data_IF_200241981126
#
_entry.id   IF_200241981126
#
_cell.length_a   1.000
_cell.length_b   1.000
_cell.length_c   1.000
_cell.angle_alpha   90.00
_cell.angle_beta   90.00
_cell.angle_gamma   90.00
#
_symmetry.space_group_name_H-M   'P 1'
#
loop_
_entity.id
_entity.type
_entity.pdbx_description
1 polymer ?
#
# COMPACT_ATOMS: atom_id res chain seq x y z
N UNK A 1 -7.45 53.34 34.02
CA UNK A 1 -8.39 53.22 32.81
C UNK A 1 -7.28 51.91 32.15
N UNK A 2 -7.40 51.35 31.95
CA UNK A 2 -6.73 49.89 31.04
C UNK A 2 -7.76 49.05 30.45
N UNK A 3 -8.33 49.36 28.87
CA UNK A 3 -8.67 48.53 28.27
C UNK A 3 -8.33 47.28 28.51
N UNK A 4 -9.06 46.16 28.44
CA UNK A 4 -8.92 44.55 28.39
C UNK A 4 -9.61 44.48 26.69
N UNK A 5 -8.29 44.15 25.95
CA UNK A 5 -8.56 43.31 24.78
C UNK A 5 -8.97 41.96 24.82
N UNK A 6 -10.49 41.51 24.41
CA UNK A 6 -11.04 41.37 24.05
C UNK A 6 -11.07 39.97 23.05
N UNK A 7 -9.72 39.37 22.91
CA UNK A 7 -9.43 38.50 21.36
C UNK A 7 -10.79 37.41 21.62
N UNK A 8 -11.40 38.06 20.61
CA UNK A 8 -12.83 36.90 20.32
C UNK A 8 -11.76 35.90 19.64
N UNK A 9 -12.38 34.56 19.86
CA UNK A 9 -11.91 33.40 19.40
C UNK A 9 -12.87 32.63 18.58
N UNK A 10 -12.22 32.95 17.15
CA UNK A 10 -13.32 32.20 16.11
C UNK A 10 -13.99 30.97 16.32
N UNK A 11 -15.60 31.23 16.08
CA UNK A 11 -16.14 30.19 16.22
C UNK A 11 -16.00 28.82 14.89
N UNK A 12 -15.97 27.73 15.67
CA UNK A 12 -15.90 26.86 14.60
C UNK A 12 -16.74 26.50 14.06
N UNK A 13 -17.23 26.43 12.83
CA UNK A 13 -18.13 26.22 11.98
C UNK A 13 -18.28 24.91 12.19
N UNK A 14 -19.63 24.60 12.05
CA UNK A 14 -19.42 22.84 12.10
C UNK A 14 -19.47 22.64 10.96
N UNK A 15 -18.71 21.09 10.74
CA UNK A 15 -18.45 20.30 9.48
C UNK A 15 -19.91 19.93 9.02
N UNK A 16 -19.63 20.18 7.78
CA UNK A 16 -21.09 19.89 6.69
C UNK A 16 -21.49 18.20 7.03
N UNK A 17 -22.96 17.85 6.24
CA UNK A 17 -23.12 16.90 6.28
C UNK A 17 -22.44 15.67 5.79
N UNK A 18 -21.46 14.60 6.33
CA UNK A 18 -21.11 13.17 5.81
C UNK A 18 -21.34 13.40 4.10
N UNK A 19 -20.28 13.28 3.30
CA UNK A 19 -20.16 12.81 2.33
C UNK A 19 -20.96 11.59 1.79
N UNK A 20 -22.48 11.93 0.81
CA UNK A 20 -23.29 10.83 0.12
C UNK A 20 -22.22 9.79 -0.19
N UNK A 21 -21.96 8.48 0.05
CA UNK A 21 -21.41 7.87 -0.06
C UNK A 21 -21.81 7.61 -1.54
N UNK A 22 -20.79 7.89 -2.93
CA UNK A 22 -21.62 7.86 -4.20
C UNK A 22 -21.78 6.49 -5.03
N UNK A 23 -20.89 5.39 -4.49
CA UNK A 23 -21.39 4.00 -5.08
C UNK A 23 -20.77 3.11 -3.91
N UNK A 24 -21.62 1.63 -3.72
CA UNK A 24 -21.06 1.04 -2.77
C UNK A 24 -19.88 0.48 -2.99
N UNK A 25 -19.11 -0.43 -2.59
CA UNK A 25 -18.40 -1.30 -3.04
C UNK A 25 -18.67 -2.41 -3.72
N UNK A 26 -17.49 -2.83 -5.03
CA UNK A 26 -18.03 -3.75 -5.70
C UNK A 26 -18.30 -5.03 -4.49
N UNK A 27 -18.89 -6.37 -5.09
CA UNK A 27 -18.63 -7.59 -5.15
C UNK A 27 -17.00 -7.58 -5.68
N UNK A 28 -16.48 -8.47 -4.88
CA UNK A 28 -14.71 -8.92 -5.17
C UNK A 28 -15.16 -10.32 -6.21
N UNK A 29 -14.36 -9.95 -7.90
CA UNK A 29 -14.57 -10.51 -8.73
C UNK A 29 -13.06 -11.17 -9.39
N UNK A 30 -13.09 -12.10 -9.95
CA UNK A 30 -11.97 -12.54 -10.59
C UNK A 30 -11.95 -12.16 -11.91
N UNK A 31 -10.48 -11.35 -12.12
CA UNK A 31 -10.28 -11.06 -13.35
C UNK A 31 -9.06 -11.82 -13.90
N UNK A 32 -9.04 -12.08 -15.68
CA UNK A 32 -8.04 -13.01 -16.25
C UNK A 32 -7.31 -11.75 -16.87
N UNK A 33 -6.01 -11.64 -16.31
CA UNK A 33 -4.91 -10.74 -16.67
C UNK A 33 -3.57 -11.24 -16.70
N UNK A 34 -2.74 -11.28 -17.87
CA UNK A 34 -1.23 -11.51 -17.67
C UNK A 34 -1.37 -12.90 -17.78
N UNK A 35 -2.33 -13.32 -18.28
CA UNK A 35 -2.22 -14.82 -18.43
C UNK A 35 -2.52 -15.76 -16.88
N UNK A 36 -2.85 -14.85 -15.83
CA UNK A 36 -3.70 -15.61 -14.72
C UNK A 36 -4.69 -14.69 -13.97
N UNK A 37 -5.51 -15.39 -13.01
CA UNK A 37 -6.72 -14.75 -12.63
C UNK A 37 -6.36 -14.37 -10.82
N UNK A 38 -6.49 -13.19 -10.83
CA UNK A 38 -6.73 -11.74 -9.61
C UNK A 38 -8.12 -11.44 -9.48
N UNK A 39 -8.11 -11.12 -8.24
CA UNK A 39 -9.23 -10.88 -7.35
C UNK A 39 -9.10 -9.23 -6.90
N UNK A 40 -10.55 -8.97 -7.63
CA UNK A 40 -10.80 -7.57 -7.72
C UNK A 40 -11.34 -6.73 -7.23
N UNK A 41 -10.96 -5.77 -7.01
CA UNK A 41 -12.91 -5.33 -6.36
C UNK A 41 -12.62 -3.56 -6.58
N UNK A 42 -14.21 -3.06 -6.74
CA UNK A 42 -13.44 -1.53 -6.81
C UNK A 42 -14.59 -0.62 -5.97
N UNK A 43 -14.34 0.65 -6.01
CA UNK A 43 -15.31 1.49 -5.34
C UNK A 43 -15.37 2.58 -5.85
N UNK A 44 -16.11 3.59 -5.74
CA UNK A 44 -16.88 4.75 -6.38
C UNK A 44 -17.30 4.59 -8.32
N UNK A 45 -17.35 5.49 -9.10
CA UNK A 45 -17.95 5.58 -10.64
C UNK A 45 -16.68 4.81 -11.48
N UNK A 46 -16.56 3.99 -12.38
CA UNK A 46 -15.62 3.61 -13.46
C UNK A 46 -15.60 4.97 -14.23
N UNK A 47 -16.09 6.51 -14.51
CA UNK A 47 -16.15 7.14 -15.05
C UNK A 47 -15.20 8.34 -14.42
N UNK A 48 -15.11 8.13 -13.03
CA UNK A 48 -14.14 8.98 -12.51
C UNK A 48 -12.27 8.89 -13.07
N UNK A 49 -11.24 9.48 -12.68
CA UNK A 49 -10.32 9.15 -12.82
C UNK A 49 -9.68 7.84 -11.87
N UNK A 50 -9.16 6.79 -12.14
CA UNK A 50 -8.65 5.94 -11.59
C UNK A 50 -7.45 5.63 -10.93
N UNK A 51 -7.92 5.03 -9.42
CA UNK A 51 -6.43 5.20 -8.55
C UNK A 51 -6.34 3.48 -8.35
N UNK A 52 -5.48 3.27 -8.45
CA UNK A 52 -4.88 1.70 -8.30
C UNK A 52 -4.16 1.26 -7.08
N UNK A 53 -4.72 0.67 -6.15
CA UNK A 53 -3.91 0.24 -5.19
C UNK A 53 -2.97 -0.75 -4.79
N UNK A 54 -1.76 -0.99 -4.45
CA UNK A 54 -0.82 -2.14 -5.24
C UNK A 54 -0.05 -2.60 -3.33
N UNK A 55 -0.78 -3.37 -2.45
CA UNK A 55 -0.53 -3.84 -1.50
C UNK A 55 1.11 -4.16 -1.50
N UNK A 56 1.27 -4.25 0.14
CA UNK A 56 2.78 -5.09 -0.47
C UNK A 56 2.96 -6.88 -0.38
N UNK A 57 4.17 -6.95 0.38
CA UNK A 57 4.34 -8.48 0.10
C UNK A 57 3.49 -9.44 1.22
N UNK A 58 3.05 -10.58 1.11
CA UNK A 58 1.94 -11.54 2.06
C UNK A 58 0.59 -10.82 2.22
N UNK A 59 0.10 -9.93 2.40
CA UNK A 59 -0.86 -9.42 2.53
C UNK A 59 -1.89 -9.00 1.50
N UNK A 60 -3.24 -9.75 1.77
CA UNK A 60 -4.00 -9.53 0.53
C UNK A 60 -4.72 -7.67 0.06
N UNK A 61 -5.86 -7.85 -0.78
CA UNK A 61 -5.97 -6.66 -0.65
C UNK A 61 -6.88 -5.96 0.66
N UNK A 62 -7.08 -6.47 1.19
CA UNK A 62 -8.25 -6.17 2.44
C UNK A 62 -6.91 -5.62 3.48
N UNK A 63 -5.67 -5.53 3.62
CA UNK A 63 -4.43 -4.44 3.89
C UNK A 63 -4.97 -2.63 2.89
N UNK A 64 -5.58 -2.81 2.52
CA UNK A 64 -6.62 -1.39 2.19
C UNK A 64 -7.74 -1.47 2.87
N UNK A 65 -7.78 -0.95 3.68
CA UNK A 65 -9.29 -1.52 4.28
C UNK A 65 -10.61 -0.65 3.98
N UNK A 66 -11.55 -1.12 3.80
CA UNK A 66 -12.51 -0.68 2.94
C UNK A 66 -13.06 0.87 3.33
N UNK A 67 -12.81 1.20 4.35
CA UNK A 67 -13.36 2.65 4.76
C UNK A 67 -12.14 3.46 4.27
N UNK A 68 -10.88 3.01 4.13
CA UNK A 68 -9.59 3.62 3.36
C UNK A 68 -9.84 4.05 1.88
N UNK A 69 -10.70 3.10 1.07
CA UNK A 69 -10.77 2.51 0.20
C UNK A 69 -12.40 3.97 -0.68
N UNK A 70 -12.86 3.64 0.56
CA UNK A 70 -14.23 4.88 0.17
C UNK A 70 -14.33 5.75 0.57
N UNK A 71 -13.30 6.15 1.20
CA UNK A 71 -12.39 7.82 2.03
C UNK A 71 -11.77 8.35 0.56
N UNK A 72 -11.08 7.48 -0.03
CA UNK A 72 -10.75 8.01 -1.74
C UNK A 72 -11.85 7.87 -2.44
N UNK A 73 -12.96 7.37 -2.90
CA UNK A 73 -13.78 7.20 -3.74
C UNK A 73 -15.21 8.38 -3.08
N UNK A 74 -14.87 8.71 -1.70
CA UNK A 74 -15.84 10.05 -1.54
C UNK A 74 -15.62 11.10 -2.44
N UNK A 75 -14.52 11.25 -3.32
CA UNK A 75 -13.89 12.48 -4.13
C UNK A 75 -14.30 11.53 -5.27
N UNK A 76 -14.44 12.09 -6.54
CA UNK A 76 -14.71 11.67 -7.93
C UNK A 76 -13.14 10.78 -8.14
N UNK A 77 -13.40 9.89 -7.62
CA UNK A 77 -12.09 8.33 -7.96
C UNK A 77 -13.00 7.31 -8.34
N UNK A 78 -12.20 6.45 -9.39
CA UNK A 78 -12.52 5.34 -9.15
C UNK A 78 -11.32 4.43 -8.75
N UNK A 79 -11.45 3.79 -7.07
CA UNK A 79 -10.47 3.04 -6.51
C UNK A 79 -10.17 1.86 -6.81
N UNK A 80 -9.44 1.06 -7.32
CA UNK A 80 -9.42 -0.31 -7.39
C UNK A 80 -8.30 -0.80 -6.63
N UNK A 81 -8.45 -2.48 -5.86
CA UNK A 81 -7.96 -2.63 -4.85
C UNK A 81 -7.57 -3.86 -5.33
N UNK A 82 -6.43 -4.81 -5.33
CA UNK A 82 -6.92 -6.57 -5.87
C UNK A 82 -5.68 -7.01 -5.02
N UNK A 83 -6.01 -8.43 -5.23
CA UNK A 83 -4.85 -9.54 -4.45
C UNK A 83 -3.89 -9.50 -5.42
N UNK A 84 -2.56 -9.52 -5.30
CA UNK A 84 -1.79 -10.05 -6.05
C UNK A 84 -1.68 -11.53 -5.81
N UNK A 85 -0.34 -12.30 -6.50
CA UNK A 85 -0.50 -13.93 -6.82
C UNK A 85 -0.03 -14.38 -5.61
N UNK A 86 -0.91 -15.54 -4.94
CA UNK A 86 -0.18 -15.88 -3.70
C UNK A 86 -1.14 -15.12 -2.48
N UNK A 87 -1.85 -14.22 -3.28
CA UNK A 87 -2.02 -13.41 -1.87
C UNK A 87 -4.06 -13.68 -1.97
N UNK A 88 -4.44 -13.61 -0.89
CA UNK A 88 -6.14 -13.71 -0.95
C UNK A 88 -6.67 -14.92 -1.81
N UNK A 89 -7.73 -14.50 -2.98
CA UNK A 89 -8.41 -15.13 -3.40
C UNK A 89 -7.76 -15.25 -5.13
N UNK A 90 -6.76 -14.47 -5.45
CA UNK A 90 -5.81 -14.71 -6.65
C UNK A 90 -4.88 -16.34 -6.76
N UNK A 91 -4.64 -16.27 -8.31
CA UNK A 91 -3.93 -17.23 -8.18
C UNK A 91 -3.03 -17.63 -7.18
N UNK A 92 -3.15 -18.96 -6.84
CA UNK A 92 -2.03 -19.69 -5.70
C UNK A 92 -1.24 -20.43 -6.29
N UNK A 93 0.67 -20.57 -5.99
CA UNK A 93 1.46 -21.71 -6.42
C UNK A 93 2.01 -22.44 -4.92
N UNK A 94 2.60 -23.31 -5.34
CA UNK A 94 3.32 -23.80 -4.12
C UNK A 94 4.30 -22.80 -3.48
N UNK A 95 4.30 -23.24 -1.92
CA UNK A 95 5.62 -22.40 -1.41
C UNK A 95 6.54 -22.71 -1.72
N UNK A 96 7.71 -21.27 -1.50
CA UNK A 96 9.36 -21.38 -1.75
C UNK A 96 9.51 -21.77 -2.80
N UNK A 97 8.59 -22.04 -4.02
CA UNK A 97 9.13 -21.87 -5.69
C UNK A 97 8.16 -21.08 -6.45
N UNK A 98 7.98 -20.12 -6.47
CA UNK A 98 6.92 -19.25 -7.31
C UNK A 98 7.70 -19.07 -8.73
N UNK A 99 6.43 -19.37 -9.49
CA UNK A 99 6.91 -19.58 -10.79
C UNK A 99 6.41 -17.65 -11.64
N UNK A 100 6.97 -16.98 -10.95
CA UNK A 100 6.65 -15.44 -11.37
C UNK A 100 7.80 -14.59 -10.81
N UNK A 101 8.11 -13.45 -11.22
CA UNK A 101 8.79 -12.48 -10.62
C UNK A 101 8.19 -10.86 -10.45
N UNK A 102 9.08 -10.12 -9.98
CA UNK A 102 8.49 -8.98 -9.18
C UNK A 102 8.07 -7.91 -10.38
N UNK A 103 8.62 -8.77 -11.86
CA UNK A 103 8.35 -8.54 -13.36
C UNK A 103 7.30 -8.35 -13.86
N UNK A 104 6.78 -9.81 -13.25
CA UNK A 104 5.19 -10.65 -13.53
C UNK A 104 4.12 -9.60 -12.59
N UNK A 105 4.84 -9.27 -11.18
CA UNK A 105 3.25 -8.70 -10.70
C UNK A 105 3.81 -7.07 -11.21
N UNK A 106 4.49 -6.62 -11.72
CA UNK A 106 4.33 -5.10 -12.25
C UNK A 106 3.52 -5.34 -13.71
N UNK A 107 3.82 -6.56 -14.73
CA UNK A 107 2.74 -6.57 -15.97
C UNK A 107 1.00 -6.94 -14.99
N UNK A 108 1.11 -7.83 -14.18
CA UNK A 108 -0.32 -8.33 -13.56
C UNK A 108 -0.94 -6.93 -13.19
N UNK A 109 -0.31 -5.17 -12.77
CA UNK A 109 -0.87 -4.13 -12.26
C UNK A 109 -1.28 -3.50 -13.49
N UNK A 110 -0.31 -3.62 -14.77
CA UNK A 110 -0.47 -2.42 -15.75
C UNK A 110 -1.63 -3.35 -16.65
N UNK A 111 -1.43 -4.75 -16.34
CA UNK A 111 -2.77 -5.76 -17.57
C UNK A 111 -4.18 -5.20 -16.93
N UNK A 112 -4.23 -5.08 -15.43
CA UNK A 112 -5.30 -4.81 -14.87
C UNK A 112 -6.34 -3.62 -15.09
N UNK A 113 -5.21 -2.45 -15.74
CA UNK A 113 -5.86 -1.54 -16.41
C UNK A 113 -6.32 -1.53 -17.66
N UNK A 114 -5.28 -2.59 -18.65
CA UNK A 114 -6.09 -3.11 -19.93
C UNK A 114 -7.48 -3.53 -19.77
N UNK A 115 -7.55 -4.72 -18.67
CA UNK A 115 -8.82 -5.34 -18.24
C UNK A 115 -9.98 -4.73 -18.05
N UNK A 116 -9.65 -3.63 -17.41
CA UNK A 116 -11.16 -2.64 -16.95
C UNK A 116 -11.09 -1.66 -17.99
N UNK A 117 -10.47 -1.58 -19.12
CA UNK A 117 -10.65 -0.66 -20.30
C UNK A 117 -10.40 0.73 -19.84
N UNK A 118 -8.92 1.25 -19.06
CA UNK A 118 -8.32 2.33 -18.45
C UNK A 118 -7.02 3.03 -18.93
N UNK A 119 -7.04 3.58 -19.77
CA UNK A 119 -5.85 4.25 -20.38
C UNK A 119 -4.66 4.56 -19.32
N UNK A 120 -4.66 5.39 -18.04
CA UNK A 120 -4.18 5.33 -17.06
C UNK A 120 -4.59 5.62 -15.40
N UNK A 121 -3.87 5.42 -14.92
CA UNK A 121 -4.20 5.34 -13.37
C UNK A 121 -2.66 5.49 -12.26
N UNK A 122 -3.45 6.47 -11.48
CA UNK A 122 -2.80 6.97 -10.25
C UNK A 122 -2.80 5.43 -9.49
N UNK A 123 -1.01 5.67 -9.44
CA UNK A 123 -0.42 3.92 -8.83
C UNK A 123 -0.66 4.53 -7.30
N UNK A 124 -0.84 3.72 -6.16
CA UNK A 124 -0.87 4.03 -4.91
C UNK A 124 0.12 2.77 -4.53
N UNK A 125 1.40 2.98 -4.32
CA UNK A 125 2.09 1.45 -3.86
C UNK A 125 2.57 1.48 -2.55
N UNK A 126 2.09 0.04 -1.82
CA UNK A 126 2.59 0.15 -0.83
C UNK A 126 4.11 -0.78 -0.06
N UNK A 127 5.07 -0.52 0.76
CA UNK A 127 6.31 -1.59 0.32
C UNK A 127 6.49 -2.15 -1.04
N UNK A 128 6.48 -3.34 -1.06
CA UNK A 128 7.01 -4.23 -2.13
C UNK A 128 5.72 -3.42 -3.47
N UNK A 129 4.53 -3.37 -3.17
CA UNK A 129 3.90 -2.38 -4.22
C UNK A 129 4.15 -1.14 -4.38
N UNK A 130 5.34 -0.29 -3.57
CA UNK A 130 5.70 0.36 -4.56
C UNK A 130 6.85 0.34 -5.15
N UNK A 131 7.07 -0.39 -5.37
CA UNK A 131 8.45 -1.43 -6.18
C UNK A 131 7.81 -1.50 -7.65
N UNK A 132 6.79 -1.99 -7.42
CA UNK A 132 5.84 -2.55 -8.44
C UNK A 132 5.24 -1.44 -9.46
N UNK A 133 5.47 -0.13 -8.07
CA UNK A 133 4.98 1.16 -8.77
C UNK A 133 6.06 1.83 -9.54
N UNK A 134 6.90 2.23 -8.82
CA UNK A 134 7.86 2.14 -9.70
C UNK A 134 8.30 1.82 -11.11
N UNK A 135 8.29 0.45 -11.08
CA UNK A 135 8.52 -0.31 -12.50
C UNK A 135 7.46 -0.06 -13.72
N UNK A 136 6.73 -0.10 -13.21
CA UNK A 136 5.95 0.64 -13.67
C UNK A 136 5.39 1.62 -14.74
N UNK A 137 6.27 2.72 -13.58
CA UNK A 137 6.60 4.04 -14.25
C UNK A 137 7.78 4.13 -14.91
N UNK A 138 8.48 3.33 -14.85
CA UNK A 138 9.87 2.88 -15.73
C UNK A 138 9.38 2.37 -16.93
N UNK A 139 8.91 1.22 -16.74
CA UNK A 139 8.62 0.08 -18.22
C UNK A 139 7.45 0.93 -18.68
N UNK A 140 6.63 1.39 -18.42
CA UNK A 140 5.03 1.63 -18.96
C UNK A 140 4.83 3.39 -18.26
N UNK A 141 5.52 4.25 -18.95
CA UNK A 141 5.32 5.84 -18.48
C UNK A 141 4.34 5.96 -18.96
N UNK A 142 3.35 6.01 -19.95
CA UNK A 142 2.26 6.60 -20.20
C UNK A 142 0.72 5.80 -19.99
N UNK A 143 0.82 5.13 -19.04
CA UNK A 143 0.02 3.96 -17.93
C UNK A 143 -0.04 4.70 -16.66
N UNK A 144 1.06 5.74 -16.17
CA UNK A 144 1.18 6.43 -14.98
C UNK A 144 0.56 7.89 -14.62
N UNK A 145 -0.44 8.30 -14.03
CA UNK A 145 -0.57 9.45 -14.69
C UNK A 145 0.35 10.54 -12.84
N UNK A 146 0.37 9.37 -11.79
CA UNK A 146 1.46 9.72 -10.63
C UNK A 146 1.59 8.61 -10.15
N UNK A 147 2.50 8.89 -9.35
CA UNK A 147 2.83 7.94 -8.13
C UNK A 147 2.53 8.49 -7.02
N UNK A 148 2.17 7.36 -5.71
CA UNK A 148 1.98 7.38 -4.50
C UNK A 148 2.96 6.41 -3.83
N UNK A 149 3.79 6.77 -3.03
CA UNK A 149 4.55 5.79 -2.61
C UNK A 149 4.90 5.87 -0.91
N UNK A 150 4.13 4.58 -0.28
CA UNK A 150 3.63 4.59 1.11
C UNK A 150 4.70 3.61 1.70
N UNK A 151 5.72 3.97 2.57
CA UNK A 151 6.55 2.90 3.41
C UNK A 151 7.13 1.94 2.35
N UNK A 152 7.49 2.76 1.17
CA UNK A 152 8.40 1.52 -0.03
C UNK A 152 9.75 2.10 0.31
N UNK A 153 10.48 1.26 -0.80
CA UNK A 153 12.39 1.63 -0.62
C UNK A 153 13.10 1.49 -2.05
N UNK A 154 13.70 2.11 -2.69
CA UNK A 154 14.43 1.92 -3.63
C UNK A 154 15.23 0.79 -3.69
N UNK A 155 15.26 0.29 -2.54
CA UNK A 155 16.61 -0.66 -2.89
C UNK A 155 18.40 0.38 -2.57
N UNK A 156 19.13 -0.75 -2.48
CA UNK A 156 20.40 -0.40 -2.36
C UNK A 156 21.52 -0.78 -1.26
N UNK A 157 22.60 -1.11 -1.24
CA UNK A 157 23.11 -1.24 0.05
C UNK A 157 23.81 0.28 0.84
N UNK A 158 23.85 1.46 0.67
CA UNK A 158 23.86 1.98 0.77
C UNK A 158 22.99 2.91 1.64
N UNK A 159 21.95 2.33 1.87
CA UNK A 159 20.24 2.42 2.86
C UNK A 159 20.42 1.99 3.77
N UNK A 160 20.06 2.72 4.90
CA UNK A 160 20.08 2.17 6.42
C UNK A 160 19.30 0.49 6.50
N UNK A 161 19.68 -0.12 7.26
CA UNK A 161 19.49 -1.88 7.19
C UNK A 161 18.13 -1.65 8.14
N UNK A 162 17.18 -2.66 8.12
CA UNK A 162 16.21 -3.09 8.86
C UNK A 162 16.16 -3.35 10.10
N UNK A 163 15.93 -2.87 11.36
CA UNK A 163 15.88 -2.78 12.63
C UNK A 163 16.16 -4.62 12.98
N UNK A 164 16.81 -4.48 14.19
CA UNK A 164 17.33 -5.56 14.97
C UNK A 164 16.54 -6.38 15.30
N UNK A 165 15.32 -5.67 15.62
CA UNK A 165 13.77 -6.14 16.12
C UNK A 165 12.98 -6.85 15.20
N UNK A 166 12.82 -6.08 14.02
CA UNK A 166 12.34 -6.73 12.88
C UNK A 166 12.90 -8.02 12.34
N UNK A 167 14.33 -7.99 12.17
CA UNK A 167 15.32 -9.04 11.93
C UNK A 167 15.04 -10.20 12.97
N UNK A 168 15.01 -10.40 14.10
CA UNK A 168 14.88 -11.28 14.79
C UNK A 168 13.95 -11.79 14.91
N UNK A 169 12.57 -11.09 15.09
CA UNK A 169 11.56 -11.36 14.83
C UNK A 169 10.59 -12.67 13.81
N UNK A 170 11.22 -12.18 12.24
CA UNK A 170 11.04 -12.73 11.11
C UNK A 170 11.62 -14.02 11.25
N UNK A 171 12.95 -13.81 12.05
CA UNK A 171 14.15 -14.94 11.71
C UNK A 171 13.01 -16.27 12.07
N UNK A 172 12.08 -16.06 13.21
CA UNK A 172 11.42 -17.05 13.39
C UNK A 172 10.20 -17.90 13.12
N UNK A 173 9.73 -17.13 11.69
CA UNK A 173 8.46 -17.57 10.94
C UNK A 173 9.36 -19.17 10.23
N UNK A 174 10.44 -19.69 10.04
CA UNK A 174 10.75 -20.73 9.89
C UNK A 174 10.43 -22.18 10.13
N UNK A 175 9.55 -21.56 11.54
CA UNK A 175 9.12 -22.95 12.54
C UNK A 175 7.92 -22.72 12.65
N UNK A 176 6.98 -22.20 11.94
CA UNK A 176 5.85 -21.74 12.22
C UNK A 176 4.95 -22.48 11.66
N UNK A 177 3.97 -23.46 11.84
CA UNK A 177 2.50 -24.19 11.26
C UNK A 177 1.61 -23.45 10.37
N UNK A 178 2.10 -23.38 9.14
CA UNK A 178 1.34 -22.22 8.58
C UNK A 178 -0.37 -22.62 8.30
N UNK A 179 -0.79 -23.97 8.43
CA UNK A 179 -1.53 -24.38 8.64
C UNK A 179 -2.63 -24.06 10.36
N UNK A 180 -1.54 -23.99 10.78
CA UNK A 180 -2.31 -23.44 12.53
C UNK A 180 -2.96 -21.94 12.13
N UNK A 181 -4.34 -21.57 12.06
CA UNK A 181 -4.93 -20.26 11.73
C UNK A 181 -4.77 -19.46 13.00
N UNK A 182 -4.37 -20.05 13.97
CA UNK A 182 -4.54 -18.94 15.40
C UNK A 182 -2.77 -18.69 15.34
N UNK A 183 -2.26 -19.66 15.41
CA UNK A 183 -0.68 -19.15 15.42
C UNK A 183 -0.21 -18.34 14.10
N UNK A 184 -0.78 -18.47 12.88
CA UNK A 184 -0.49 -17.59 11.64
C UNK A 184 -0.96 -16.09 12.49
N UNK A 185 -2.07 -16.18 12.55
CA UNK A 185 -3.03 -14.75 12.95
C UNK A 185 -1.68 -13.96 14.62
N UNK A 186 -1.27 -14.75 15.40
CA UNK A 186 -0.87 -14.20 16.48
C UNK A 186 0.73 -13.64 15.51
N UNK A 187 0.95 -14.48 14.77
CA UNK A 187 2.62 -14.24 14.14
C UNK A 187 2.38 -13.02 13.71
N UNK A 188 1.27 -12.67 12.71
CA UNK A 188 1.31 -11.56 11.75
C UNK A 188 0.78 -10.25 13.03
N UNK A 189 -0.10 -10.58 13.98
CA UNK A 189 -0.43 -9.37 15.11
C UNK A 189 1.10 -8.68 15.66
N UNK A 190 1.98 -10.27 16.00
CA UNK A 190 3.42 -9.56 16.27
C UNK A 190 4.10 -8.71 15.37
N UNK A 191 4.31 -9.08 14.05
CA UNK A 191 4.62 -8.56 12.91
C UNK A 191 4.26 -6.93 12.55
N UNK A 192 2.94 -6.49 13.20
CA UNK A 192 2.34 -6.06 13.08
C UNK A 192 2.74 -4.66 14.37
N UNK A 193 3.13 -5.73 15.08
CA UNK A 193 3.76 -4.87 16.52
C UNK A 193 5.23 -4.22 15.90
N UNK A 194 5.74 -4.85 15.66
CA UNK A 194 7.37 -4.65 14.93
C UNK A 194 6.82 -3.37 14.47
N UNK A 195 5.87 -3.55 12.76
CA UNK A 195 5.99 -2.28 12.10
C UNK A 195 5.50 -1.29 12.33
N UNK A 196 5.14 -1.48 13.68
CA UNK A 196 4.24 -0.04 14.43
C UNK A 196 5.66 0.94 15.46
N UNK A 197 6.80 0.07 15.35
CA UNK A 197 7.54 1.08 15.84
C UNK A 197 7.44 1.79 16.61
N UNK A 198 6.53 0.80 17.43
CA UNK A 198 6.45 2.07 18.91
C UNK A 198 5.60 2.83 19.24
N UNK A 199 4.80 3.34 17.50
CA UNK A 199 3.94 4.20 17.26
C UNK A 199 2.93 4.31 18.38
N UNK A 200 2.39 3.47 19.00
CA UNK A 200 1.43 3.57 19.92
C UNK A 200 -0.55 3.62 18.78
N UNK A 201 0.08 3.74 17.80
CA UNK A 201 -1.42 3.83 16.87
C UNK A 201 -1.79 2.23 16.68
N UNK A 202 -1.16 1.42 16.70
CA UNK A 202 -1.36 -0.38 16.60
C UNK A 202 -3.05 -0.38 17.42
N UNK A 203 -3.84 -0.70 16.68
CA UNK A 203 -5.41 -1.45 17.56
C UNK A 203 -5.53 -2.25 17.02
N UNK A 204 -4.85 -3.48 17.92
CA UNK A 204 -4.43 -4.78 17.68
C UNK A 204 -6.14 -5.34 18.16
N UNK A 205 -7.29 -4.72 18.25
CA UNK A 205 -8.33 -5.63 17.80
C UNK A 205 -9.31 -5.63 16.74
N UNK A 206 -8.98 -4.41 16.41
CA UNK A 206 -9.15 -3.99 14.84
C UNK A 206 -8.21 -5.43 14.05
N UNK A 207 -6.69 -4.99 14.18
CA UNK A 207 -6.06 -5.81 12.84
C UNK A 207 -6.38 -7.86 13.29
N UNK A 208 -5.95 -7.97 14.77
CA UNK A 208 -6.66 -9.12 14.62
C UNK A 208 -7.99 -9.56 13.71
N UNK A 209 -9.22 -8.73 13.98
CA UNK A 209 -10.53 -9.01 13.18
C UNK A 209 -10.08 -8.80 11.28
N UNK A 210 -9.46 -8.01 11.27
CA UNK A 210 -8.57 -8.22 9.84
C UNK A 210 -7.80 -9.43 9.23
N UNK A 211 -6.65 -9.31 10.19
CA UNK A 211 -5.58 -10.39 9.51
C UNK A 211 -6.47 -11.83 10.03
N UNK A 212 -7.44 -12.04 10.70
CA UNK A 212 -8.28 -12.99 10.68
C UNK A 212 -8.94 -13.12 9.04
N UNK A 213 -9.66 -12.24 9.03
CA UNK A 213 -10.42 -12.37 7.28
C UNK A 213 -9.68 -12.68 6.58
N UNK A 214 -8.55 -11.94 6.60
CA UNK A 214 -7.33 -11.91 5.42
C UNK A 214 -6.64 -13.75 5.35
N UNK A 215 -6.62 -14.34 6.65
CA UNK A 215 -6.11 -15.58 6.39
C UNK A 215 -7.28 -16.65 5.96
N UNK A 216 -8.57 -16.58 6.43
CA UNK A 216 -9.80 -17.01 6.27
C UNK A 216 -9.99 -17.27 4.78
N UNK A 217 -9.43 -15.88 4.03
CA UNK A 217 -10.10 -15.91 2.36
C UNK A 217 -8.80 -15.99 1.58
N UNK A 218 -7.80 -16.30 2.33
CA UNK A 218 -6.71 -16.81 1.42
C UNK A 218 -6.29 -18.08 0.87
N UNK A 219 -6.57 -18.67 0.02
CA UNK A 219 -6.35 -19.53 -0.77
C UNK A 219 -5.21 -20.91 -0.04
N UNK A 220 -3.91 -20.04 0.13
CA UNK A 220 -2.62 -21.03 0.64
C UNK A 220 -2.09 -19.80 1.39
N UNK A 221 -2.21 -19.76 2.76
CA UNK A 221 -1.37 -18.97 3.44
C UNK A 221 0.22 -18.98 3.73
N UNK A 222 0.18 -20.81 3.56
CA UNK A 222 1.92 -20.62 3.11
C UNK A 222 2.70 -20.01 1.89
N UNK A 223 1.65 -19.61 0.94
CA UNK A 223 2.55 -19.35 -0.08
C UNK A 223 2.55 -17.92 -0.30
N UNK A 224 1.03 -17.52 0.28
CA UNK A 224 1.12 -16.05 0.66
C UNK A 224 1.89 -15.88 1.68
N UNK A 225 2.63 -16.08 2.67
CA UNK A 225 3.78 -15.57 3.51
C UNK A 225 5.22 -15.64 3.16
N UNK A 226 5.24 -16.89 2.58
CA UNK A 226 6.61 -17.39 1.81
C UNK A 226 7.24 -16.66 0.19
N UNK A 227 6.19 -17.08 -0.64
CA UNK A 227 6.54 -16.49 -2.04
C UNK A 227 7.07 -15.28 -2.56
N UNK A 228 6.30 -14.01 -2.12
CA UNK A 228 6.94 -12.86 -2.42
C UNK A 228 8.28 -12.83 -1.79
N UNK A 229 9.05 -13.48 -1.30
CA UNK A 229 9.93 -13.31 -0.50
C UNK A 229 11.31 -14.24 -1.65
N UNK A 230 10.23 -15.35 -2.01
CA UNK A 230 11.32 -16.38 -2.97
C UNK A 230 10.96 -16.02 -4.40
N UNK A 231 10.42 -15.05 -4.90
CA UNK A 231 10.66 -14.69 -5.96
C UNK A 231 11.48 -14.25 -6.64
N UNK A 232 11.79 -14.40 -7.83
CA UNK A 232 13.00 -13.30 -8.63
C UNK A 232 12.60 -11.94 -8.38
N UNK A 233 13.49 -11.43 -8.02
CA UNK A 233 13.44 -9.62 -8.32
C UNK A 233 13.74 -9.38 -9.29
N UNK A 234 14.45 -9.76 -10.30
CA UNK A 234 15.25 -8.96 -11.27
C UNK A 234 16.17 -8.24 -10.85
N UNK A 235 16.61 -7.10 -12.31
CA UNK A 235 17.86 -6.15 -12.25
C UNK A 235 17.05 -5.22 -11.56
N UNK A 236 18.31 -4.57 -10.36
CA UNK A 236 17.88 -3.16 -9.97
C UNK A 236 17.65 -2.28 -10.28
N UNK A 237 16.55 -1.53 -10.19
CA UNK A 237 16.02 -0.66 -11.12
C UNK A 237 16.55 0.64 -10.63
N UNK A 238 17.23 1.05 -9.56
CA UNK A 238 17.15 2.33 -8.87
C UNK A 238 18.52 3.23 -9.76
N UNK A 239 19.14 3.45 -9.74
CA UNK A 239 19.58 3.78 -10.72
C UNK A 239 19.04 4.41 -12.27
N UNK A 240 18.01 3.91 -12.11
CA UNK A 240 16.57 4.80 -13.39
C UNK A 240 15.56 5.72 -12.77
N UNK A 241 15.61 5.47 -11.54
CA UNK A 241 14.37 6.26 -10.70
C UNK A 241 14.43 7.79 -11.56
N UNK A 242 15.59 8.51 -11.87
CA UNK A 242 15.56 10.10 -12.76
C UNK A 242 15.10 10.01 -13.84
N UNK A 243 14.56 8.66 -14.29
CA UNK A 243 13.46 8.43 -15.66
C UNK A 243 12.13 8.70 -15.55
N UNK A 244 11.99 8.57 -13.88
CA UNK A 244 10.16 8.38 -13.43
C UNK A 244 9.80 10.04 -13.81
N UNK A 245 9.05 9.89 -14.76
CA UNK A 245 8.07 11.69 -15.27
C UNK A 245 7.26 11.63 -14.51
N UNK A 246 6.50 10.88 -14.03
CA UNK A 246 5.12 10.86 -13.23
C UNK A 246 5.41 11.51 -12.03
N UNK A 247 4.25 12.88 -11.73
CA UNK A 247 4.90 13.33 -10.54
C UNK A 247 4.30 12.34 -9.16
N UNK A 248 5.11 12.40 -7.95
CA UNK A 248 5.37 11.26 -7.24
C UNK A 248 5.45 12.06 -5.62
N UNK A 249 4.45 11.35 -5.08
CA UNK A 249 4.41 11.69 -3.61
C UNK A 249 4.98 10.66 -2.76
N UNK A 250 5.93 10.54 -1.95
CA UNK A 250 6.64 9.56 -0.94
C UNK A 250 5.53 9.89 0.40
N UNK A 251 5.19 8.77 0.85
CA UNK A 251 4.42 8.66 2.25
C UNK A 251 5.21 8.02 2.83
N UNK A 252 5.79 8.24 4.58
CA UNK A 252 6.76 7.36 5.16
C UNK A 252 6.55 7.86 6.48
N UNK A 253 6.44 6.89 7.46
CA UNK A 253 6.74 6.76 9.07
C UNK A 253 8.15 6.95 9.45
N UNK A 254 8.31 7.86 10.31
CA UNK A 254 9.53 8.45 10.83
C UNK A 254 9.83 7.67 12.10
N UNK A 255 9.00 6.45 12.40
CA UNK A 255 9.22 4.96 13.29
C UNK A 255 9.79 3.66 12.06
N UNK A 256 9.21 4.23 11.04
CA UNK A 256 9.28 2.43 10.29
C UNK A 256 10.83 2.03 10.14
N UNK A 257 10.48 0.53 10.89
CA UNK A 257 11.34 -0.63 11.27
C UNK A 257 12.06 -1.21 10.64
N UNK A 258 11.40 -1.66 8.95
CA UNK A 258 11.25 -2.38 8.06
C UNK A 258 12.59 -1.47 6.78
N UNK A 259 11.83 -0.20 6.56
CA UNK A 259 12.56 0.74 5.77
C UNK A 259 12.55 1.97 6.73
N UNK A 260 13.70 2.08 7.19
CA UNK A 260 14.00 3.58 8.08
C UNK A 260 14.20 4.48 7.29
N UNK A 261 14.04 6.14 8.04
CA UNK A 261 13.42 6.90 6.99
C UNK A 261 14.58 7.97 5.74
N UNK A 262 15.45 6.96 5.92
CA UNK A 262 16.59 7.33 4.86
C UNK A 262 15.86 6.63 3.32
N UNK A 263 15.34 5.70 3.68
CA UNK A 263 14.34 5.04 2.16
C UNK A 263 13.86 6.13 1.49
N UNK A 264 12.85 6.91 1.96
CA UNK A 264 11.82 7.83 1.98
C UNK A 264 12.56 9.05 1.33
N UNK A 265 14.28 9.58 1.83
CA UNK A 265 14.88 10.32 1.64
C UNK A 265 15.58 10.33 0.65
N UNK A 266 15.75 9.11 0.30
CA UNK A 266 16.62 8.80 -0.94
C UNK A 266 15.49 8.74 -2.40
N UNK A 267 13.92 8.39 -2.01
CA UNK A 267 13.40 8.34 -2.82
C UNK A 267 12.83 9.75 -3.24
N UNK A 268 12.87 10.83 -2.52
CA UNK A 268 12.47 12.02 -2.94
C UNK A 268 13.71 12.51 -3.42
N UNK A 269 14.99 12.54 -3.32
CA UNK A 269 16.35 13.05 -3.76
C UNK A 269 16.10 12.15 -5.44
N UNK A 270 16.24 10.99 -5.24
CA UNK A 270 16.47 10.70 -6.98
C UNK A 270 15.27 10.39 -7.74
N UNK A 271 14.13 10.80 -7.24
CA UNK A 271 12.81 11.17 -8.69
C UNK A 271 12.66 12.38 -8.65
N UNK A 272 13.03 12.55 -10.01
CA UNK A 272 12.62 14.35 -9.97
C UNK A 272 11.46 14.89 -9.41
N UNK A 273 11.74 15.78 -8.76
CA UNK A 273 9.81 16.50 -8.61
C UNK A 273 9.71 15.83 -7.31
N UNK A 274 9.99 14.44 -6.70
CA UNK A 274 8.95 13.92 -5.62
C UNK A 274 8.87 14.91 -4.19
N UNK A 275 7.95 15.01 -3.91
CA UNK A 275 7.38 14.83 -2.87
C UNK A 275 6.98 14.25 -1.53
N UNK A 276 7.78 14.39 -0.32
CA UNK A 276 7.92 14.21 1.14
C UNK A 276 6.49 14.12 1.94
N UNK A 277 5.79 13.50 2.47
CA UNK A 277 5.35 13.70 3.62
C UNK A 277 5.87 12.66 4.88
N UNK A 278 6.24 13.32 5.38
CA UNK A 278 6.38 12.27 6.50
C UNK A 278 5.11 12.11 7.79
N UNK A 279 5.16 10.66 8.21
CA UNK A 279 4.31 10.80 9.26
C UNK A 279 4.89 10.32 10.77
N UNK A 280 4.80 11.66 11.50
CA UNK A 280 5.23 11.85 12.70
C UNK A 280 4.78 10.07 13.59
N UNK A 281 5.54 9.37 13.93
CA UNK A 281 5.05 8.63 14.91
C UNK A 281 4.42 7.76 14.35
N UNK A 282 4.91 7.28 13.53
CA UNK A 282 4.17 6.07 12.38
C UNK A 282 5.32 5.22 11.98
N UNK A 283 5.05 4.12 12.17
CA UNK A 283 6.00 2.74 11.02
C UNK A 283 6.35 2.38 10.39
N UNK A 284 5.63 1.39 9.87
CA UNK A 284 6.27 0.81 8.93
C UNK A 284 4.25 0.45 8.26
N UNK A 285 3.14 0.99 8.95
CA UNK A 285 1.88 0.55 8.82
C UNK A 285 1.46 1.67 8.39
N UNK A 286 0.16 2.06 8.05
CA UNK A 286 -0.58 3.03 7.68
C UNK A 286 -2.13 2.72 8.50
N UNK A 287 -1.63 3.35 9.74
CA UNK A 287 -2.56 3.07 10.93
C UNK A 287 -4.29 4.64 10.61
N UNK A 288 -4.80 3.92 11.09
CA UNK A 288 -6.61 4.79 10.80
C UNK A 288 -6.40 6.29 11.42
N UNK A 289 -4.95 6.67 12.04
CA UNK A 289 -4.94 7.42 12.91
C UNK A 289 -4.38 8.86 12.17
N UNK A 290 -3.93 8.15 11.12
CA UNK A 290 -2.83 9.36 10.18
C UNK A 290 -3.88 9.76 8.62
N UNK A 291 -4.84 8.80 8.50
CA UNK A 291 -6.17 8.91 7.20
C UNK A 291 -6.38 10.16 6.97
N UNK A 292 -6.61 11.21 8.08
CA UNK A 292 -7.18 12.37 8.01
C UNK A 292 -6.09 13.17 7.55
N UNK A 293 -4.49 12.88 7.09
CA UNK A 293 -3.76 13.72 7.21
C UNK A 293 -3.23 13.17 5.43
N UNK A 294 -3.00 11.97 5.47
CA UNK A 294 -2.79 10.70 4.30
C UNK A 294 -4.14 10.89 2.99
N UNK A 295 -5.51 10.94 3.43
CA UNK A 295 -6.31 11.06 2.00
C UNK A 295 -6.70 12.22 1.54
N UNK A 296 -6.38 13.13 2.42
CA UNK A 296 -6.94 14.39 1.81
C UNK A 296 -5.09 14.80 0.80
N UNK A 297 -4.01 14.57 1.19
CA UNK A 297 -2.49 14.29 0.69
C UNK A 297 -2.83 13.78 -0.95
N UNK A 298 -3.09 12.35 -0.74
CA UNK A 298 -3.51 11.36 -2.07
C UNK A 298 -4.48 12.61 -3.22
N UNK A 299 -5.68 12.75 -2.14
CA UNK A 299 -6.65 13.09 -3.38
C UNK A 299 -5.78 14.99 -3.74
N UNK A 300 -5.18 15.41 -3.24
CA UNK A 300 -4.93 16.41 -3.56
C UNK A 300 -3.67 15.81 -5.06
N UNK A 301 -3.03 15.44 -4.49
CA UNK A 301 -2.20 14.73 -5.52
C UNK A 301 -2.60 14.35 -6.98
N UNK A 302 -3.27 13.75 -7.07
CA UNK A 302 -3.94 12.55 -7.82
C UNK A 302 -5.17 13.68 -8.72
N UNK A 303 -5.53 15.07 -8.53
CA UNK A 303 -6.42 16.21 -8.35
C UNK A 303 -5.67 16.92 -9.97
N UNK A 304 -4.25 16.63 -10.01
CA UNK A 304 -3.47 17.14 -11.32
C UNK A 304 -3.16 16.68 -12.76
N UNK A 305 -3.73 15.58 -13.33
CA UNK A 305 -3.92 15.02 -13.85
C UNK A 305 -4.90 15.21 -14.73
#
# INVERSE_FOLDING_TARGET
>A
MGNGDNARVPEQQPLGPAPEVRSPASEERLLRTNGVDLCVQTFGDSGDPAILLIHGATTSMLGWEDEFCERLAAAPRFVIRYDHRDTGRSVSYEPGAPPYSLRDLTADAVGLLDTLDLESAHLVGRSMGGQIAMLAALDHPDRVASLTLVGSSPGGPDLPEMSEEFLAYTSGAGSLDWSDREAVIEYVIGLLRVFSGGSGHLDEAAMRDLVGRDVDRTRNVASSQINHFAMDVGEPFRDRLGEIGAPTLVIHGDKDSLFPLGHALALEKEIPAAELLVLERTGHELPRAVWDIVVPAMLRHTSGG
#
